data_IF_923637110178
#
_entry.id   IF_923637110178
#
_cell.length_a   1.000
_cell.length_b   1.000
_cell.length_c   1.000
_cell.angle_alpha   90.00
_cell.angle_beta   90.00
_cell.angle_gamma   90.00
#
_symmetry.space_group_name_H-M   'P 1'
#
loop_
_entity.id
_entity.type
_entity.pdbx_description
1 polymer ?
#
# COMPACT_ATOMS: atom_id res chain seq x y z
N UNK A 1 -48.60 -17.62 21.90
CA UNK A 1 -48.15 -16.04 20.74
C UNK A 1 -48.73 -15.77 19.72
N UNK A 2 -49.52 -16.40 18.79
CA UNK A 2 -49.98 -15.94 17.34
C UNK A 2 -50.92 -15.32 17.71
N UNK A 3 -51.52 -16.01 18.70
CA UNK A 3 -53.21 -14.77 18.65
C UNK A 3 -53.43 -13.74 19.46
N UNK A 4 -52.66 -13.64 20.95
CA UNK A 4 -52.43 -12.43 21.14
C UNK A 4 -51.88 -11.02 20.24
N UNK A 5 -50.80 -11.69 19.65
CA UNK A 5 -50.34 -10.70 18.32
C UNK A 5 -51.33 -9.64 17.51
N UNK A 6 -52.03 -11.29 17.28
CA UNK A 6 -53.38 -10.58 16.29
C UNK A 6 -54.37 -9.96 16.45
N UNK A 7 -55.11 -9.97 17.59
CA UNK A 7 -56.28 -8.84 18.35
C UNK A 7 -55.54 -7.52 18.47
N UNK A 8 -54.26 -7.37 19.05
CA UNK A 8 -53.74 -5.86 19.15
C UNK A 8 -53.54 -5.27 17.78
N UNK A 9 -53.64 -5.66 16.83
CA UNK A 9 -52.80 -5.31 15.61
C UNK A 9 -54.68 -4.96 15.08
N UNK A 10 -56.00 -5.57 15.25
CA UNK A 10 -57.24 -5.16 14.71
C UNK A 10 -57.46 -4.36 15.82
N UNK A 11 -57.70 -4.31 16.94
CA UNK A 11 -57.63 -2.75 17.96
C UNK A 11 -57.54 -1.76 17.45
N UNK A 12 -55.63 -1.60 17.56
CA UNK A 12 -54.76 -0.50 16.76
C UNK A 12 -55.66 -0.09 14.92
N UNK A 13 -56.33 -0.73 14.35
CA UNK A 13 -56.70 -0.65 13.11
C UNK A 13 -57.99 0.27 13.55
N UNK A 14 -58.77 -0.35 14.66
CA UNK A 14 -60.43 0.35 14.50
C UNK A 14 -59.84 2.03 15.45
N UNK A 15 -58.90 2.11 16.45
CA UNK A 15 -58.55 3.03 16.94
C UNK A 15 -57.93 4.45 16.14
N UNK A 16 -57.13 3.50 14.67
CA UNK A 16 -56.53 4.62 13.76
C UNK A 16 -58.00 5.09 12.83
N UNK A 17 -59.03 4.54 12.59
CA UNK A 17 -59.63 4.45 11.73
C UNK A 17 -60.93 5.63 12.51
N UNK A 18 -60.89 5.07 13.74
CA UNK A 18 -62.35 6.33 14.60
C UNK A 18 -61.56 7.49 14.59
N UNK A 19 -60.19 7.80 14.94
CA UNK A 19 -59.04 8.86 14.75
C UNK A 19 -59.69 9.26 13.65
N UNK A 20 -59.17 8.79 12.25
CA UNK A 20 -59.23 9.89 11.24
C UNK A 20 -61.24 10.26 10.96
N UNK A 21 -61.82 9.16 10.80
CA UNK A 21 -63.13 10.17 11.07
C UNK A 21 -63.68 10.50 11.56
N UNK A 22 -63.48 10.89 12.79
CA UNK A 22 -63.35 12.07 14.09
C UNK A 22 -62.95 13.04 13.72
N UNK A 23 -61.58 13.26 13.07
CA UNK A 23 -60.34 14.02 11.92
C UNK A 23 -61.23 15.20 11.10
N UNK A 24 -61.99 14.01 9.89
CA UNK A 24 -62.72 14.26 8.48
C UNK A 24 -63.89 15.13 9.18
N UNK A 25 -64.75 14.81 9.90
CA UNK A 25 -66.27 15.31 10.56
C UNK A 25 -65.68 16.86 11.36
N UNK A 26 -64.09 16.65 11.88
CA UNK A 26 -64.35 18.68 12.61
C UNK A 26 -63.89 19.02 11.28
N UNK A 27 -62.78 18.60 10.41
CA UNK A 27 -62.81 19.59 9.28
C UNK A 27 -63.48 19.80 8.17
N UNK A 28 -64.61 18.81 8.26
CA UNK A 28 -65.80 19.45 7.43
C UNK A 28 -66.38 20.37 7.98
N UNK A 29 -66.77 20.51 9.27
CA UNK A 29 -67.86 21.13 9.69
C UNK A 29 -66.93 22.73 9.83
N UNK A 30 -65.79 22.90 10.46
CA UNK A 30 -64.90 24.00 10.00
C UNK A 30 -64.84 24.37 8.56
N UNK A 31 -65.25 23.40 7.26
CA UNK A 31 -64.94 24.38 6.29
C UNK A 31 -65.89 24.83 5.80
N UNK A 32 -67.38 23.92 5.73
CA UNK A 32 -68.61 24.62 6.15
C UNK A 32 -68.88 26.33 6.86
N UNK A 33 -68.30 26.30 8.09
CA UNK A 33 -68.29 27.57 8.69
C UNK A 33 -67.94 28.44 8.20
N UNK A 34 -66.34 28.40 7.60
CA UNK A 34 -65.92 29.03 6.98
C UNK A 34 -65.94 29.34 5.61
N UNK A 35 -66.94 28.77 4.80
CA UNK A 35 -67.79 28.94 3.68
C UNK A 35 -68.69 29.91 4.05
N UNK A 36 -69.46 29.77 4.77
CA UNK A 36 -71.21 30.62 5.13
C UNK A 36 -70.63 31.57 5.49
N UNK A 37 -69.80 32.05 6.62
CA UNK A 37 -69.05 33.10 7.02
C UNK A 37 -68.44 34.06 5.15
N UNK A 38 -67.76 33.32 5.11
CA UNK A 38 -67.04 33.76 3.31
C UNK A 38 -67.96 34.26 2.33
N UNK A 39 -69.01 33.79 2.14
CA UNK A 39 -70.05 33.88 1.47
C UNK A 39 -71.17 35.01 2.26
N UNK A 40 -71.38 35.40 3.10
CA UNK A 40 -71.72 36.24 3.88
C UNK A 40 -71.31 37.66 3.72
N UNK A 41 -69.31 37.81 3.70
CA UNK A 41 -68.72 38.46 3.35
C UNK A 41 -68.50 39.30 2.29
N UNK A 42 -68.62 38.23 1.26
CA UNK A 42 -68.75 38.47 0.08
C UNK A 42 -69.68 39.42 -0.87
N UNK A 43 -71.11 39.20 -0.04
CA UNK A 43 -72.45 39.95 -0.74
C UNK A 43 -72.40 41.39 -0.20
N UNK A 44 -71.55 41.30 0.83
CA UNK A 44 -71.27 43.15 1.19
C UNK A 44 -70.28 43.88 1.16
N UNK A 45 -69.11 43.07 0.10
CA UNK A 45 -68.37 43.53 -0.53
C UNK A 45 -68.28 43.76 -2.14
N UNK A 46 -69.37 43.55 -2.54
CA UNK A 46 -69.52 43.72 -4.49
C UNK A 46 -69.47 45.02 -4.82
N UNK A 47 -70.21 45.97 -4.54
CA UNK A 47 -70.08 47.25 -5.08
C UNK A 47 -68.15 48.34 -4.93
N UNK A 48 -67.52 47.92 -3.79
CA UNK A 48 -66.04 47.70 -3.77
C UNK A 48 -64.98 47.69 -4.76
N UNK A 49 -65.64 46.40 -5.44
CA UNK A 49 -64.81 45.72 -6.13
C UNK A 49 -64.69 46.22 -7.83
N UNK A 50 -65.47 46.86 -8.11
CA UNK A 50 -65.63 47.51 -9.33
C UNK A 50 -64.71 48.92 -9.57
N UNK A 51 -64.89 49.95 -7.68
CA UNK A 51 -63.50 50.47 -8.33
C UNK A 51 -62.51 50.29 -7.59
N UNK A 52 -61.99 48.89 -7.12
CA UNK A 52 -60.74 48.37 -6.90
C UNK A 52 -60.18 48.07 -8.20
N UNK A 53 -60.78 48.04 -8.93
CA UNK A 53 -60.56 46.89 -10.65
C UNK A 53 -59.78 48.36 -11.37
N UNK A 54 -60.38 49.59 -11.48
CA UNK A 54 -60.01 50.67 -12.02
C UNK A 54 -58.45 51.37 -11.00
N UNK A 55 -58.64 51.28 -9.92
CA UNK A 55 -56.87 51.55 -9.37
C UNK A 55 -56.00 50.48 -9.36
N UNK A 56 -56.73 48.99 -9.59
CA UNK A 56 -55.21 48.29 -9.82
C UNK A 56 -54.73 47.79 -11.20
N UNK A 57 -55.76 48.08 -12.57
CA UNK A 57 -55.01 48.42 -13.40
C UNK A 57 -54.19 49.26 -13.93
N UNK A 58 -53.83 50.60 -13.15
CA UNK A 58 -53.12 51.75 -12.56
C UNK A 58 -51.96 51.49 -12.03
N UNK A 59 -52.18 50.68 -10.79
CA UNK A 59 -51.22 49.84 -10.14
C UNK A 59 -50.43 48.74 -10.78
N UNK A 60 -51.03 47.88 -11.72
CA UNK A 60 -50.34 46.84 -13.00
C UNK A 60 -49.55 47.05 -13.68
N UNK A 61 -49.59 48.74 -14.44
CA UNK A 61 -48.42 49.16 -15.31
C UNK A 61 -47.41 49.73 -14.32
N UNK A 62 -47.60 50.25 -13.32
CA UNK A 62 -46.27 50.98 -12.28
C UNK A 62 -45.55 49.77 -11.73
N UNK A 63 -46.58 48.41 -11.71
CA UNK A 63 -45.80 47.15 -10.92
C UNK A 63 -44.94 46.23 -12.71
N UNK A 64 -45.62 46.62 -13.81
CA UNK A 64 -44.56 45.96 -14.79
C UNK A 64 -43.35 47.08 -14.99
N UNK A 65 -43.49 48.19 -14.65
CA UNK A 65 -42.27 49.13 -15.24
C UNK A 65 -40.86 48.78 -13.46
N UNK A 66 -41.81 48.81 -12.58
CA UNK A 66 -41.28 48.43 -11.41
C UNK A 66 -40.40 47.05 -11.23
N UNK A 67 -41.30 46.14 -12.22
CA UNK A 67 -40.67 44.31 -12.42
C UNK A 67 -39.57 44.30 -13.15
N UNK A 68 -39.20 45.46 -14.53
CA UNK A 68 -38.24 45.57 -15.21
C UNK A 68 -36.79 46.06 -14.58
N UNK A 69 -37.40 47.16 -13.53
CA UNK A 69 -35.85 47.65 -13.17
C UNK A 69 -35.48 47.05 -11.85
N UNK A 70 -36.43 45.98 -10.91
CA UNK A 70 -35.94 45.30 -10.29
C UNK A 70 -35.24 44.06 -10.84
N UNK A 71 -36.20 43.41 -12.00
CA UNK A 71 -35.84 42.39 -12.39
C UNK A 71 -34.29 42.16 -12.93
N UNK A 72 -34.10 43.57 -14.21
CA UNK A 72 -32.26 43.50 -13.98
C UNK A 72 -31.45 43.22 -12.91
N UNK A 73 -32.13 44.28 -11.52
CA UNK A 73 -30.75 44.39 -10.27
C UNK A 73 -30.85 42.87 -9.85
N UNK A 74 -31.87 42.29 -9.54
CA UNK A 74 -31.91 40.96 -9.08
C UNK A 74 -30.98 39.74 -9.85
N UNK A 75 -31.27 39.80 -11.66
CA UNK A 75 -30.29 39.00 -12.00
C UNK A 75 -28.70 39.43 -12.50
N UNK A 76 -28.47 40.86 -11.74
CA UNK A 76 -27.16 40.94 -11.99
C UNK A 76 -26.71 40.68 -10.23
N UNK A 77 -27.51 40.72 -9.13
CA UNK A 77 -27.33 40.23 -8.20
C UNK A 77 -27.09 38.61 -8.00
N UNK A 78 -28.32 37.86 -8.92
CA UNK A 78 -27.88 36.16 -8.86
C UNK A 78 -26.09 36.16 -9.58
N UNK A 79 -26.11 36.69 -10.94
CA UNK A 79 -24.88 37.01 -11.19
C UNK A 79 -23.88 37.06 -9.79
N UNK A 80 -24.10 38.11 -10.05
CA UNK A 80 -22.29 38.27 -8.81
C UNK A 80 -22.47 37.13 -7.56
N UNK A 81 -23.87 36.43 -7.14
CA UNK A 81 -23.89 35.61 -5.99
C UNK A 81 -22.75 34.42 -6.50
N UNK A 82 -23.43 33.97 -8.38
CA UNK A 82 -22.88 32.71 -8.66
C UNK A 82 -21.43 33.03 -8.38
N UNK A 83 -20.78 34.33 -9.16
CA UNK A 83 -19.67 34.26 -9.66
C UNK A 83 -18.99 34.27 -8.37
N UNK A 84 -19.41 34.56 -6.71
CA UNK A 84 -18.98 34.96 -5.50
C UNK A 84 -18.72 33.49 -5.18
N UNK A 85 -20.07 32.44 -5.88
CA UNK A 85 -19.93 31.04 -5.17
C UNK A 85 -19.08 30.32 -6.22
N UNK A 86 -18.90 30.56 -7.31
CA UNK A 86 -17.81 29.81 -8.05
C UNK A 86 -16.48 30.59 -7.32
N UNK A 87 -16.18 31.80 -7.28
CA UNK A 87 -14.28 32.09 -6.87
C UNK A 87 -14.76 31.09 -5.73
N UNK A 88 -15.81 31.39 -4.22
CA UNK A 88 -15.62 30.81 -3.07
C UNK A 88 -14.92 28.94 -3.13
N UNK A 89 -15.90 28.47 -4.45
CA UNK A 89 -15.39 27.09 -4.55
C UNK A 89 -13.91 26.81 -4.95
N UNK A 90 -13.67 27.62 -6.16
CA UNK A 90 -11.80 27.63 -6.68
C UNK A 90 -11.29 27.52 -5.68
N UNK A 91 -11.48 28.95 -4.80
CA UNK A 91 -10.49 29.23 -4.01
C UNK A 91 -10.28 27.62 -2.82
N UNK A 92 -11.51 27.75 -2.15
CA UNK A 92 -11.47 26.16 -1.59
C UNK A 92 -10.88 25.02 -2.30
N UNK A 93 -11.44 24.99 -3.46
CA UNK A 93 -10.49 23.60 -3.76
C UNK A 93 -9.15 23.85 -4.44
N UNK A 94 -8.85 24.81 -4.71
CA UNK A 94 -7.11 25.51 -4.48
C UNK A 94 -6.56 24.87 -3.13
N UNK A 95 -7.22 25.72 -1.87
CA UNK A 95 -6.09 25.35 -1.08
C UNK A 95 -6.76 23.72 -0.30
N UNK A 96 -7.72 22.97 -0.95
CA UNK A 96 -7.54 21.45 -0.50
C UNK A 96 -6.85 20.51 -1.62
N UNK A 97 -6.21 21.14 -2.53
CA UNK A 97 -5.13 20.48 -3.74
C UNK A 97 -3.90 20.75 -2.90
N UNK A 98 -3.79 21.68 -2.71
CA UNK A 98 -2.71 22.17 -1.97
C UNK A 98 -2.48 22.12 -1.07
N UNK A 99 -3.34 21.48 -0.11
CA UNK A 99 -3.23 20.50 1.15
C UNK A 99 -2.77 19.05 1.06
N UNK A 100 -3.59 18.55 -0.26
CA UNK A 100 -3.60 17.21 -0.52
C UNK A 100 -1.97 16.85 -0.91
N UNK A 101 -1.54 17.71 -1.90
CA UNK A 101 0.07 17.93 -2.51
C UNK A 101 0.52 18.02 -1.06
N UNK A 102 0.53 18.43 -0.39
CA UNK A 102 1.52 18.74 0.72
C UNK A 102 1.62 17.80 1.61
N UNK A 103 -0.17 16.92 1.90
CA UNK A 103 0.43 15.41 2.88
C UNK A 103 0.91 14.99 1.98
N UNK A 104 0.73 14.46 0.48
CA UNK A 104 1.40 13.09 -0.37
C UNK A 104 2.97 13.35 -0.25
N UNK A 105 3.35 14.72 -0.23
CA UNK A 105 4.58 15.43 -0.49
C UNK A 105 5.39 14.63 0.92
N UNK A 106 5.24 15.12 1.86
CA UNK A 106 4.89 14.68 3.58
C UNK A 106 5.30 13.15 3.38
N UNK A 107 4.65 12.39 3.05
CA UNK A 107 3.85 11.31 2.74
C UNK A 107 5.51 10.59 2.39
N UNK A 108 5.51 10.50 0.98
CA UNK A 108 7.14 10.31 0.43
C UNK A 108 8.01 11.09 0.57
N UNK A 109 8.51 11.67 1.66
CA UNK A 109 9.30 12.09 2.69
C UNK A 109 9.46 11.24 3.43
N UNK A 110 8.76 11.12 4.14
CA UNK A 110 8.69 9.79 5.44
C UNK A 110 8.91 8.41 4.88
N UNK A 111 8.37 7.95 4.05
CA UNK A 111 8.56 6.50 3.27
C UNK A 111 9.93 6.76 2.23
N UNK A 112 10.44 7.91 1.99
CA UNK A 112 12.45 8.01 1.45
C UNK A 112 13.17 7.95 2.87
N UNK A 113 12.91 8.65 3.91
CA UNK A 113 13.59 8.32 5.41
C UNK A 113 13.24 6.96 5.95
N UNK A 114 12.54 6.49 5.81
CA UNK A 114 12.39 5.06 6.19
C UNK A 114 13.23 3.56 5.39
N UNK A 115 12.96 3.99 4.03
CA UNK A 115 14.25 3.37 3.20
C UNK A 115 15.41 3.18 3.30
N UNK A 116 16.03 5.13 3.24
CA UNK A 116 17.02 5.13 3.87
C UNK A 116 17.55 4.36 5.31
N UNK A 117 16.72 4.70 6.30
CA UNK A 117 17.03 3.88 7.51
C UNK A 117 17.53 2.59 7.50
N UNK A 118 16.52 1.30 6.73
CA UNK A 118 16.91 0.47 6.86
C UNK A 118 18.68 0.07 5.74
N UNK A 119 19.00 0.93 5.03
CA UNK A 119 20.24 1.05 4.26
C UNK A 119 20.95 1.36 5.30
N UNK A 120 20.87 2.72 6.03
CA UNK A 120 21.84 3.40 6.66
C UNK A 120 22.33 2.73 8.00
N UNK A 121 21.06 1.71 8.83
CA UNK A 121 21.22 1.56 10.12
C UNK A 121 21.91 -0.26 9.94
N UNK A 122 21.60 -0.64 8.79
CA UNK A 122 21.96 -1.96 8.46
C UNK A 122 23.32 -2.09 8.91
N UNK A 123 24.26 -3.16 10.12
CA UNK A 123 25.42 -3.33 9.95
C UNK A 123 24.86 -5.06 11.26
N UNK A 124 26.68 -5.36 10.69
CA UNK A 124 27.02 -6.48 11.00
C UNK A 124 26.81 -6.57 12.59
N UNK A 125 25.74 -7.22 13.11
CA UNK A 125 25.79 -7.49 14.60
C UNK A 125 26.08 -8.83 14.62
N UNK A 126 26.59 -9.49 16.08
CA UNK A 126 27.58 -9.77 16.50
C UNK A 126 26.64 -10.93 17.57
N UNK A 127 25.79 -10.42 18.43
CA UNK A 127 24.94 -10.84 19.53
C UNK A 127 23.81 -10.54 19.21
N UNK A 128 22.64 -11.51 19.19
CA UNK A 128 21.57 -12.07 19.09
C UNK A 128 20.84 -12.28 20.06
N UNK A 129 19.26 -11.96 20.38
CA UNK A 129 18.45 -12.56 21.32
C UNK A 129 18.26 -14.50 20.93
N UNK A 130 19.32 -14.82 22.36
CA UNK A 130 18.84 -16.30 21.97
C UNK A 130 17.47 -16.83 22.41
N UNK A 131 16.68 -16.30 23.04
CA UNK A 131 15.02 -16.78 23.45
C UNK A 131 14.21 -16.16 22.06
N UNK A 132 14.41 -15.30 21.68
CA UNK A 132 13.53 -14.60 20.53
C UNK A 132 13.47 -15.71 19.79
N UNK A 133 12.63 -16.57 18.89
CA UNK A 133 12.92 -16.92 17.51
C UNK A 133 12.16 -16.11 16.35
N UNK A 134 12.88 -16.15 14.65
CA UNK A 134 12.44 -15.97 13.99
C UNK A 134 10.93 -17.28 13.43
N UNK A 135 9.62 -16.36 13.21
CA UNK A 135 9.01 -17.21 12.64
C UNK A 135 9.48 -17.69 10.94
N UNK A 136 9.06 -19.04 10.75
CA UNK A 136 9.47 -19.26 9.42
C UNK A 136 8.81 -18.73 8.41
N UNK A 137 7.57 -18.42 8.43
CA UNK A 137 7.13 -17.47 7.10
C UNK A 137 7.33 -16.01 7.46
N UNK A 138 7.84 -15.37 8.47
CA UNK A 138 8.86 -14.26 8.10
C UNK A 138 10.46 -14.54 7.27
N UNK A 139 10.81 -15.35 7.65
CA UNK A 139 12.03 -16.32 6.85
C UNK A 139 11.56 -16.13 5.13
N UNK A 140 10.62 -17.07 4.80
CA UNK A 140 10.20 -17.36 3.57
C UNK A 140 9.64 -15.56 2.90
N UNK A 141 9.48 -14.83 4.16
CA UNK A 141 8.84 -13.69 3.24
C UNK A 141 10.03 -12.41 3.02
N UNK A 142 11.07 -12.51 3.74
CA UNK A 142 12.09 -12.17 3.57
C UNK A 142 12.98 -12.76 2.14
N UNK A 143 12.78 -13.87 2.33
CA UNK A 143 13.79 -14.86 1.14
C UNK A 143 13.30 -14.45 -0.17
N UNK A 144 11.32 -14.68 -0.62
CA UNK A 144 10.81 -14.22 -1.04
C UNK A 144 11.15 -12.69 -1.94
N UNK A 145 10.93 -11.54 -0.98
CA UNK A 145 11.03 -10.41 -1.30
C UNK A 145 12.65 -9.74 -1.80
N UNK A 146 13.59 -10.68 -1.62
CA UNK A 146 14.98 -10.58 -1.58
C UNK A 146 14.91 -11.26 -3.16
N UNK A 147 14.54 -12.56 -3.43
CA UNK A 147 14.49 -13.11 -4.59
C UNK A 147 14.20 -12.07 -5.65
N UNK A 148 13.79 -10.83 -5.40
CA UNK A 148 13.40 -9.73 -6.73
C UNK A 148 14.91 -8.82 -6.72
N UNK A 149 15.95 -9.46 -6.07
CA UNK A 149 17.36 -8.70 -6.63
C UNK A 149 17.19 -9.49 -7.96
N UNK A 150 18.30 -8.28 -8.82
CA UNK A 150 18.59 -8.52 -10.46
C UNK A 150 20.23 -9.55 -10.31
N UNK A 151 19.97 -10.43 -11.76
CA UNK A 151 20.64 -11.32 -11.81
C UNK A 151 21.13 -11.45 -13.43
N UNK A 152 22.08 -11.90 -14.08
CA UNK A 152 22.30 -11.89 -15.25
C UNK A 152 21.34 -12.70 -16.34
N UNK A 153 20.41 -12.02 -17.42
CA UNK A 153 19.77 -12.58 -17.62
C UNK A 153 18.39 -13.37 -17.12
N UNK A 154 18.24 -12.08 -15.79
CA UNK A 154 17.23 -13.28 -14.76
C UNK A 154 17.87 -14.71 -14.50
N UNK A 155 18.63 -15.12 -14.59
CA UNK A 155 18.97 -16.68 -14.36
C UNK A 155 19.15 -16.93 -12.91
N UNK A 156 19.28 -15.98 -11.72
CA UNK A 156 18.80 -16.33 -10.55
C UNK A 156 19.82 -17.16 -10.51
N UNK A 157 20.87 -17.38 -10.20
CA UNK A 157 21.58 -18.72 -9.75
C UNK A 157 21.87 -19.10 -8.13
N UNK A 158 21.09 -18.33 -7.15
CA UNK A 158 21.50 -18.12 -6.08
C UNK A 158 20.28 -19.47 -5.36
N UNK A 159 20.39 -20.39 -4.25
CA UNK A 159 19.84 -21.31 -3.97
C UNK A 159 20.24 -20.73 -2.18
N UNK A 160 19.43 -21.25 -1.17
CA UNK A 160 19.14 -21.05 0.24
C UNK A 160 19.53 -22.35 0.70
N UNK A 161 19.82 -22.78 2.03
CA UNK A 161 19.45 -23.93 2.84
C UNK A 161 19.48 -23.16 4.36
N UNK A 162 18.20 -22.46 4.80
CA UNK A 162 18.27 -21.88 6.20
C UNK A 162 18.40 -23.27 7.32
N UNK A 163 19.38 -22.53 8.45
CA UNK A 163 19.66 -23.80 9.73
C UNK A 163 19.09 -22.96 10.40
N UNK A 164 18.01 -23.52 11.38
CA UNK A 164 17.79 -23.29 12.34
C UNK A 164 17.70 -23.81 13.68
N UNK A 165 17.67 -24.98 13.99
CA UNK A 165 17.33 -26.14 14.66
C UNK A 165 18.62 -25.75 15.84
N UNK A 166 18.43 -26.04 17.12
CA UNK A 166 19.33 -25.65 18.04
C UNK A 166 20.53 -26.52 18.02
N UNK A 167 20.55 -28.46 17.46
CA UNK A 167 21.53 -28.80 17.33
C UNK A 167 22.02 -28.68 15.78
N UNK A 168 21.62 -28.55 14.70
CA UNK A 168 22.48 -28.00 13.78
C UNK A 168 22.93 -27.06 13.70
N UNK A 169 22.38 -25.28 14.72
CA UNK A 169 23.17 -24.25 14.63
C UNK A 169 24.23 -24.48 15.43
N UNK A 170 24.78 -25.87 16.74
CA UNK A 170 25.14 -25.68 17.33
C UNK A 170 26.84 -26.74 16.82
N UNK A 171 26.66 -27.32 15.70
CA UNK A 171 27.13 -28.24 14.57
C UNK A 171 27.93 -27.02 13.47
N UNK A 172 26.94 -26.48 13.16
CA UNK A 172 27.01 -25.29 12.35
C UNK A 172 28.28 -24.16 12.79
N UNK A 173 28.56 -23.76 14.09
CA UNK A 173 29.06 -22.87 14.73
C UNK A 173 30.70 -23.75 15.18
N UNK A 174 30.44 -24.65 14.91
CA UNK A 174 31.75 -25.74 14.92
C UNK A 174 32.84 -25.70 13.81
N UNK A 175 31.91 -25.34 13.03
CA UNK A 175 32.74 -25.08 11.16
C UNK A 175 32.82 -23.99 10.70
N UNK A 176 31.87 -22.95 11.34
CA UNK A 176 31.67 -21.50 11.27
C UNK A 176 33.22 -20.68 11.99
N UNK A 177 34.46 -21.94 12.80
CA UNK A 177 35.51 -21.42 13.65
C UNK A 177 35.19 -21.12 15.10
N UNK A 178 33.64 -21.45 15.93
CA UNK A 178 33.43 -21.46 17.26
C UNK A 178 32.68 -20.26 17.10
N UNK A 179 32.36 -19.34 16.17
CA UNK A 179 31.73 -17.75 16.38
C UNK A 179 30.41 -17.82 17.17
N UNK A 180 30.08 -17.73 18.67
CA UNK A 180 29.02 -17.37 18.94
C UNK A 180 27.60 -17.35 18.24
N UNK A 181 27.46 -16.11 17.67
CA UNK A 181 27.14 -15.57 16.85
C UNK A 181 26.03 -16.56 16.11
N UNK A 182 26.49 -17.62 15.52
CA UNK A 182 25.93 -19.05 14.49
C UNK A 182 24.96 -19.43 15.40
N UNK A 183 25.30 -19.66 17.18
CA UNK A 183 24.42 -20.77 17.68
C UNK A 183 23.21 -19.65 18.42
N UNK A 184 23.74 -18.08 18.59
CA UNK A 184 22.55 -17.22 19.25
C UNK A 184 21.78 -16.93 17.97
N UNK A 185 22.04 -16.67 17.40
CA UNK A 185 20.85 -16.48 15.81
C UNK A 185 20.06 -17.10 16.06
N UNK A 186 18.83 -16.69 15.63
CA UNK A 186 17.61 -17.68 15.30
C UNK A 186 17.42 -18.34 14.13
N UNK A 187 18.24 -18.02 13.29
CA UNK A 187 18.60 -18.59 12.07
C UNK A 187 20.01 -18.51 11.30
N UNK A 188 20.73 -19.30 10.71
CA UNK A 188 21.65 -19.03 9.63
C UNK A 188 21.57 -19.15 8.43
N UNK A 189 21.30 -18.40 7.26
CA UNK A 189 21.06 -18.60 6.04
C UNK A 189 22.48 -18.59 5.14
N UNK A 190 22.21 -19.99 4.51
CA UNK A 190 23.27 -20.51 3.85
C UNK A 190 23.44 -19.99 2.38
N UNK A 191 24.15 -19.08 1.88
CA UNK A 191 23.77 -18.57 0.49
C UNK A 191 24.57 -19.60 -0.32
N UNK A 192 23.83 -19.96 -1.58
CA UNK A 192 24.66 -20.96 -2.25
C UNK A 192 24.66 -20.13 -3.80
N UNK A 193 26.06 -20.54 -4.22
CA UNK A 193 25.94 -19.85 -5.81
C UNK A 193 26.04 -20.97 -7.13
N UNK A 194 24.77 -21.26 -7.57
CA UNK A 194 24.88 -22.10 -8.49
C UNK A 194 25.36 -22.06 -9.61
N UNK A 195 26.50 -22.36 -9.99
CA UNK A 195 27.52 -22.47 -11.40
C UNK A 195 26.77 -23.00 -12.61
N UNK A 196 25.92 -24.06 -12.18
CA UNK A 196 25.11 -24.39 -12.95
C UNK A 196 23.67 -23.70 -13.59
N UNK A 197 23.55 -22.54 -12.85
CA UNK A 197 22.24 -22.10 -13.08
C UNK A 197 21.93 -22.11 -14.60
N UNK A 198 22.67 -21.35 -15.51
CA UNK A 198 22.50 -21.35 -17.03
C UNK A 198 21.73 -22.52 -17.19
N UNK A 199 21.96 -23.12 -17.69
CA UNK A 199 21.79 -24.62 -17.83
C UNK A 199 20.53 -25.24 -17.28
N UNK A 200 20.30 -24.71 -15.71
CA UNK A 200 19.36 -25.54 -15.39
C UNK A 200 17.83 -24.41 -15.21
N UNK A 201 18.52 -23.12 -15.84
CA UNK A 201 16.95 -22.24 -15.36
C UNK A 201 16.70 -21.39 -16.77
N UNK A 202 17.98 -21.41 -17.82
CA UNK A 202 17.64 -20.59 -19.05
C UNK A 202 16.26 -20.74 -20.04
N UNK A 203 15.75 -22.45 -19.70
CA UNK A 203 14.66 -22.54 -20.09
C UNK A 203 13.52 -22.35 -20.02
N UNK A 204 13.24 -21.87 -18.77
CA UNK A 204 12.04 -21.54 -18.09
C UNK A 204 11.79 -19.60 -17.90
N UNK A 205 13.43 -19.25 -17.44
CA UNK A 205 13.42 -17.49 -18.11
C UNK A 205 12.74 -17.44 -19.26
N UNK A 206 13.23 -17.87 -20.24
CA UNK A 206 13.26 -17.68 -21.68
C UNK A 206 11.48 -17.74 -22.25
N UNK A 207 10.88 -19.22 -21.92
CA UNK A 207 9.65 -19.32 -21.90
C UNK A 207 8.79 -17.96 -21.77
N UNK A 208 9.57 -17.91 -20.45
CA UNK A 208 8.48 -16.48 -19.13
C UNK A 208 8.47 -15.32 -20.41
N UNK A 209 9.54 -14.72 -21.08
CA UNK A 209 10.19 -14.30 -21.84
C UNK A 209 9.54 -13.83 -22.80
N UNK A 210 9.28 -14.92 -24.02
CA UNK A 210 8.07 -15.29 -24.86
C UNK A 210 6.92 -15.08 -24.87
N UNK A 211 6.46 -15.31 -23.65
CA UNK A 211 4.88 -16.04 -22.89
C UNK A 211 4.59 -13.92 -22.63
N UNK A 212 5.23 -13.68 -22.08
CA UNK A 212 5.01 -11.80 -21.60
C UNK A 212 5.70 -10.79 -22.87
N UNK A 213 5.75 -11.50 -24.17
CA UNK A 213 6.19 -10.74 -25.33
C UNK A 213 7.48 -9.46 -24.95
N UNK A 214 8.18 -10.04 -24.53
CA UNK A 214 9.43 -9.13 -24.04
C UNK A 214 11.11 -9.77 -25.03
N UNK A 215 10.32 -11.09 -25.99
CA UNK A 215 11.31 -11.83 -27.01
C UNK A 215 9.95 -12.38 -27.97
N UNK A 216 10.48 -12.21 -29.00
CA UNK A 216 9.87 -13.31 -30.08
C UNK A 216 10.04 -14.99 -29.85
N UNK A 217 9.16 -15.85 -30.37
CA UNK A 217 9.40 -17.31 -30.24
C UNK A 217 10.70 -17.67 -31.20
N UNK A 218 10.55 -17.04 -32.11
CA UNK A 218 11.69 -17.51 -33.40
C UNK A 218 13.36 -16.96 -32.81
N UNK A 219 13.32 -16.18 -32.33
CA UNK A 219 14.42 -15.42 -31.26
C UNK A 219 15.22 -16.54 -30.01
N UNK A 220 14.02 -17.29 -29.31
CA UNK A 220 14.23 -17.96 -28.27
C UNK A 220 15.66 -18.81 -28.23
N UNK A 221 15.81 -19.58 -29.52
CA UNK A 221 16.85 -20.57 -29.07
C UNK A 221 18.56 -20.13 -29.43
N UNK A 222 18.25 -19.31 -30.60
CA UNK A 222 19.58 -18.09 -31.03
C UNK A 222 20.06 -17.14 -29.40
N UNK A 223 19.38 -16.76 -28.40
CA UNK A 223 19.52 -16.59 -27.23
C UNK A 223 19.97 -17.24 -25.93
N UNK A 224 19.43 -17.91 -26.28
CA UNK A 224 19.67 -19.47 -25.21
C UNK A 224 20.76 -19.68 -25.73
N UNK A 225 21.66 -20.34 -26.86
CA UNK A 225 22.78 -20.28 -27.19
C UNK A 225 23.70 -19.07 -26.60
N UNK A 226 23.13 -17.97 -26.70
CA UNK A 226 24.04 -17.13 -26.53
C UNK A 226 24.74 -17.17 -25.06
N UNK A 227 23.40 -17.37 -24.15
CA UNK A 227 23.12 -17.30 -22.85
C UNK A 227 24.34 -18.28 -22.50
N UNK A 228 24.08 -19.62 -22.89
CA UNK A 228 24.74 -20.67 -22.48
C UNK A 228 26.28 -20.24 -22.80
N UNK A 229 26.68 -20.11 -23.89
CA UNK A 229 28.29 -19.29 -24.75
C UNK A 229 28.83 -18.44 -23.39
N UNK A 230 27.84 -17.81 -23.06
CA UNK A 230 28.50 -16.72 -22.07
C UNK A 230 28.10 -17.79 -20.53
N UNK A 231 28.30 -18.98 -20.07
CA UNK A 231 28.62 -19.67 -18.80
C UNK A 231 29.57 -20.72 -18.89
N UNK A 232 30.20 -21.03 -20.12
CA UNK A 232 31.17 -22.33 -20.57
C UNK A 232 32.15 -22.44 -19.83
N UNK A 233 32.93 -20.65 -19.40
CA UNK A 233 34.34 -20.72 -18.88
C UNK A 233 34.17 -21.36 -17.35
N UNK A 234 34.64 -22.10 -16.87
CA UNK A 234 34.76 -22.23 -15.45
C UNK A 234 34.67 -20.70 -14.10
N UNK A 235 35.51 -20.22 -14.96
CA UNK A 235 36.27 -18.80 -13.74
C UNK A 235 34.98 -17.70 -14.33
N UNK A 236 34.29 -17.82 -15.08
CA UNK A 236 33.23 -17.16 -15.66
C UNK A 236 31.81 -17.46 -14.96
N UNK A 237 31.65 -18.74 -15.38
CA UNK A 237 30.12 -19.03 -14.74
C UNK A 237 30.39 -18.44 -12.59
N UNK A 238 31.69 -19.11 -12.12
CA UNK A 238 32.09 -19.25 -10.77
C UNK A 238 31.52 -17.50 -10.79
N UNK A 239 32.62 -16.57 -11.39
CA UNK A 239 32.44 -15.11 -11.05
C UNK A 239 31.27 -14.45 -11.04
N UNK A 240 30.13 -14.83 -12.11
CA UNK A 240 28.33 -14.52 -12.46
C UNK A 240 27.66 -15.35 -11.22
N UNK A 241 28.20 -16.59 -11.01
CA UNK A 241 26.71 -17.01 -9.98
C UNK A 241 27.45 -16.64 -8.74
N UNK A 242 28.58 -16.11 -8.28
CA UNK A 242 28.73 -15.40 -6.90
C UNK A 242 28.29 -13.63 -6.88
N UNK A 243 28.83 -13.11 -7.83
CA UNK A 243 28.35 -11.83 -8.08
C UNK A 243 26.70 -11.73 -7.99
N UNK A 244 25.89 -12.53 -8.25
CA UNK A 244 24.30 -12.22 -8.65
C UNK A 244 23.69 -12.50 -7.02
N UNK A 245 24.73 -13.85 -6.58
CA UNK A 245 23.98 -14.52 -5.49
C UNK A 245 24.46 -13.04 -4.61
N UNK A 246 25.77 -12.43 -3.88
CA UNK A 246 25.72 -11.67 -3.07
C UNK A 246 25.08 -10.18 -3.58
N UNK A 247 24.33 -10.14 -4.56
CA UNK A 247 23.36 -9.05 -4.60
C UNK A 247 21.49 -9.43 -3.92
N UNK A 248 21.54 -10.50 -4.42
CA UNK A 248 20.57 -11.40 -3.63
C UNK A 248 20.85 -11.13 -2.07
N UNK A 249 22.31 -11.93 -1.46
CA UNK A 249 22.70 -11.63 -0.07
C UNK A 249 22.35 -10.53 0.40
N UNK A 250 22.63 -9.21 0.13
CA UNK A 250 22.53 -7.89 0.87
C UNK A 250 21.36 -7.61 0.53
N UNK A 251 20.47 -7.91 -0.56
CA UNK A 251 18.52 -8.06 -0.51
C UNK A 251 18.01 -8.26 0.78
N UNK A 252 19.01 -9.62 0.66
CA UNK A 252 18.50 -10.56 2.29
C UNK A 252 18.39 -9.43 3.69
N UNK A 253 19.47 -9.00 3.10
CA UNK A 253 20.15 -8.07 4.87
C UNK A 253 19.27 -6.91 4.50
N UNK A 254 18.81 -6.11 3.79
CA UNK A 254 18.17 -5.00 3.62
C UNK A 254 16.93 -5.41 4.17
N UNK A 255 16.02 -6.53 3.41
CA UNK A 255 14.74 -6.85 4.13
C UNK A 255 14.54 -7.24 5.26
N UNK A 256 15.54 -8.06 5.81
CA UNK A 256 15.66 -8.02 7.19
C UNK A 256 15.15 -6.96 8.22
N UNK A 257 15.81 -5.74 7.61
CA UNK A 257 15.88 -4.46 8.25
C UNK A 257 14.52 -4.09 8.48
N UNK A 258 13.50 -4.41 7.49
CA UNK A 258 12.06 -4.19 7.68
C UNK A 258 11.34 -5.21 8.33
N UNK A 259 11.63 -6.26 8.80
CA UNK A 259 10.94 -7.08 9.55
C UNK A 259 11.52 -6.54 11.43
N UNK A 260 12.52 -5.87 11.47
CA UNK A 260 12.71 -5.32 12.65
C UNK A 260 14.27 -6.26 12.95
N UNK A 261 14.29 -7.06 12.23
CA UNK A 261 15.43 -8.08 12.22
C UNK A 261 17.17 -7.44 11.64
N UNK A 262 18.35 -8.22 12.55
CA UNK A 262 19.50 -7.99 12.30
C UNK A 262 20.20 -8.90 11.40
N UNK A 263 21.21 -8.97 11.17
CA UNK A 263 22.55 -9.90 10.46
C UNK A 263 23.52 -9.79 10.69
N UNK A 264 24.43 -11.07 10.05
CA UNK A 264 25.69 -10.59 10.12
C UNK A 264 26.14 -11.42 8.85
N UNK A 265 26.55 -11.19 7.80
CA UNK A 265 27.09 -12.13 6.79
C UNK A 265 28.78 -12.67 6.93
N UNK A 266 28.92 -13.44 6.48
CA UNK A 266 30.15 -14.35 7.29
C UNK A 266 30.68 -14.81 6.05
N UNK A 267 32.21 -15.02 5.95
CA UNK A 267 32.93 -16.14 4.95
C UNK A 267 33.56 -16.98 6.15
N UNK A 268 33.89 -16.57 7.40
CA UNK A 268 34.77 -17.37 8.33
C UNK A 268 34.08 -18.92 8.43
N UNK A 269 34.47 -19.61 7.48
CA UNK A 269 33.69 -21.04 7.90
C UNK A 269 34.56 -21.97 6.90
N UNK A 270 34.36 -23.55 7.07
CA UNK A 270 35.10 -24.33 6.27
C UNK A 270 34.43 -24.26 4.92
N UNK A 271 34.11 -24.42 3.90
CA UNK A 271 33.46 -24.76 2.92
C UNK A 271 33.15 -26.03 2.90
N UNK A 272 34.28 -26.61 2.90
CA UNK A 272 34.36 -28.45 2.68
C UNK A 272 33.50 -29.00 3.23
N UNK A 273 33.76 -28.75 4.94
CA UNK A 273 32.73 -29.56 6.03
C UNK A 273 31.49 -28.92 5.73
N UNK A 274 31.10 -27.81 5.59
CA UNK A 274 29.88 -26.94 5.24
C UNK A 274 29.22 -27.53 4.17
N UNK A 275 29.87 -28.18 3.28
CA UNK A 275 28.90 -28.68 2.20
C UNK A 275 28.17 -30.09 1.83
N UNK A 276 29.81 -30.96 2.99
CA UNK A 276 28.97 -32.41 3.72
C UNK A 276 28.20 -32.45 4.77
N UNK A 277 28.00 -31.28 5.55
CA UNK A 277 27.37 -31.68 6.55
C UNK A 277 25.81 -30.99 5.85
N UNK A 278 25.18 -30.28 4.92
CA UNK A 278 24.46 -29.70 4.17
C UNK A 278 23.86 -30.24 3.19
N UNK A 279 24.79 -31.27 2.60
CA UNK A 279 24.67 -31.72 1.42
C UNK A 279 25.01 -31.04 0.34
N UNK A 280 25.41 -30.23 -0.05
CA UNK A 280 25.82 -29.33 -0.97
C UNK A 280 26.56 -29.95 -2.16
N UNK A 281 26.01 -30.08 -3.03
CA UNK A 281 26.61 -31.07 -4.22
C UNK A 281 28.19 -30.16 -5.20
N UNK A 282 28.08 -30.88 -6.47
CA UNK A 282 28.79 -30.59 -7.29
C UNK A 282 28.30 -29.26 -7.71
N UNK A 283 28.91 -28.15 -8.14
CA UNK A 283 28.75 -26.95 -9.46
C UNK A 283 27.78 -26.00 -8.15
N UNK A 284 28.18 -26.14 -6.82
CA UNK A 284 27.50 -25.43 -5.68
C UNK A 284 28.43 -24.34 -5.05
N UNK A 285 28.80 -23.03 -4.83
CA UNK A 285 29.44 -22.58 -3.91
C UNK A 285 28.68 -21.88 -2.91
N UNK A 286 29.54 -21.50 -1.76
CA UNK A 286 28.84 -20.91 -0.65
C UNK A 286 29.55 -19.81 -0.31
N UNK A 287 29.24 -18.60 -1.29
CA UNK A 287 30.07 -17.45 -0.84
C UNK A 287 30.04 -16.85 0.50
N UNK A 288 28.45 -16.81 1.13
CA UNK A 288 28.79 -16.25 2.32
C UNK A 288 27.50 -17.09 3.07
N UNK A 289 27.45 -16.75 4.46
CA UNK A 289 26.21 -17.32 5.42
C UNK A 289 25.87 -15.74 6.16
N UNK A 290 24.48 -15.77 6.41
CA UNK A 290 23.97 -14.96 7.05
C UNK A 290 23.28 -15.04 8.04
N UNK A 291 23.96 -14.58 9.53
CA UNK A 291 23.12 -15.34 10.37
C UNK A 291 22.25 -14.09 10.31
N UNK A 292 20.99 -14.29 11.30
CA UNK A 292 19.81 -13.67 11.15
C UNK A 292 18.69 -14.05 12.83
N UNK A 293 18.59 -12.72 13.06
CA UNK A 293 17.38 -12.63 14.28
C UNK A 293 17.36 -11.88 14.93
N UNK A 294 17.19 -10.98 16.28
CA UNK A 294 16.74 -10.27 16.88
C UNK A 294 17.91 -9.38 18.05
N UNK A 295 18.23 -8.51 17.39
CA UNK A 295 19.28 -7.96 18.59
C UNK A 295 19.63 -8.50 19.87
N UNK A 296 20.48 -8.68 20.87
CA UNK A 296 20.21 -8.75 21.68
C UNK A 296 19.86 -7.88 22.67
N UNK A 297 18.91 -7.41 23.86
CA UNK A 297 18.33 -6.35 24.14
C UNK A 297 19.15 -5.47 24.91
N UNK A 298 20.11 -5.84 25.40
CA UNK A 298 21.00 -5.24 26.50
C UNK A 298 22.66 -5.04 26.05
N UNK A 299 22.69 -5.23 24.35
CA UNK A 299 23.83 -5.37 23.71
C UNK A 299 23.76 -3.96 22.48
N UNK A 300 24.74 -2.99 22.99
CA UNK A 300 24.32 -1.99 21.53
C UNK A 300 25.16 -1.94 20.61
N UNK A 301 25.36 -1.72 19.80
CA UNK A 301 26.79 -1.51 18.94
C UNK A 301 27.61 0.06 19.28
N UNK A 302 28.91 -0.52 18.62
CA UNK A 302 29.61 0.70 18.68
C UNK A 302 29.43 1.77 17.34
N UNK A 303 29.57 3.43 17.78
CA UNK A 303 29.66 4.09 16.27
C UNK A 303 30.25 3.60 15.20
N UNK A 304 29.72 3.33 13.82
CA UNK A 304 30.22 2.81 12.52
C UNK A 304 31.44 3.69 12.64
N UNK A 305 32.19 2.24 12.67
CA UNK A 305 33.67 2.77 11.79
C UNK A 305 34.16 3.44 10.61
N UNK A 306 35.30 3.86 10.51
CA UNK A 306 35.59 4.83 9.37
C UNK A 306 35.11 4.07 8.22
N UNK A 307 34.19 4.46 7.21
CA UNK A 307 34.25 4.69 6.05
C UNK A 307 34.37 5.48 4.99
N UNK A 308 35.06 5.11 3.86
CA UNK A 308 35.97 5.89 2.65
C UNK A 308 34.86 6.95 2.32
N UNK A 309 35.94 7.90 2.16
CA UNK A 309 34.66 9.32 1.71
C UNK A 309 34.81 8.77 -0.35
N UNK A 310 33.81 9.60 -0.88
CA UNK A 310 33.43 9.40 -2.26
C UNK A 310 34.53 9.58 -2.90
N UNK A 311 35.44 10.37 -2.49
CA UNK A 311 36.93 10.71 -3.27
C UNK A 311 37.91 9.47 -3.21
N UNK A 312 37.99 8.58 -2.13
CA UNK A 312 39.23 7.65 -1.83
C UNK A 312 38.39 6.68 -2.93
N UNK A 313 37.23 6.56 -2.79
CA UNK A 313 37.07 5.07 -4.47
C UNK A 313 36.15 5.79 -5.60
N UNK A 314 36.05 6.92 -5.76
CA UNK A 314 34.91 7.32 -7.22
C UNK A 314 35.81 8.17 -7.63
N UNK A 315 35.45 8.64 -8.97
CA UNK A 315 35.81 9.61 -9.52
C UNK A 315 34.09 9.82 -10.34
N UNK A 316 34.18 11.50 -11.19
CA UNK A 316 32.72 11.09 -11.98
C UNK A 316 33.97 11.59 -13.17
N UNK A 317 33.96 11.39 -14.77
CA UNK A 317 34.42 11.38 -15.81
C UNK A 317 33.44 11.82 -16.77
#
# INVERSE_FOLDING_TARGET
>A
MGDEKRGLREEARELFKLFFEKSKDVQKATAQTIKEITDKTLKEVQPSKEKVKEITEGILEGIQDTRKEVGGRLEGVIKTLQELTERATSTVREVITGVVEGVEEVSEKEKREECLKYIKERRSVTFFDPDREVPDEVLKDILNIAALAPSGYNLQPWEVIVVKSRDKKKKLREICYNQEKVEEASANIVIIANTNAAEEHVDRVLDSWVELGYIKEEERDSLRETILAGWKSPERRKRKAIRDSALFAMSVMIVARYFGLETHPMEGFDEAKLKRFLGIGRGKLVPLIVAIGYRHPEKELLPRAYRFKFEEFGKIV
#
